data_IF_848969476755
#
_entry.id   IF_848969476755
#
_cell.length_a   1.000
_cell.length_b   1.000
_cell.length_c   1.000
_cell.angle_alpha   90.00
_cell.angle_beta   90.00
_cell.angle_gamma   90.00
#
_symmetry.space_group_name_H-M   'P 1'
#
loop_
_entity.id
_entity.type
_entity.pdbx_description
1 polymer ?
#
# COMPACT_ATOMS: atom_id res chain seq x y z
N UNK A 1 -94.29 -51.63 -54.25
CA UNK A 1 -93.66 -52.46 -53.65
C UNK A 1 -92.07 -51.83 -54.26
N UNK A 2 -91.57 -51.64 -54.99
CA UNK A 2 -90.28 -51.75 -56.20
C UNK A 2 -90.17 -50.08 -55.02
N UNK A 3 -91.11 -48.73 -55.24
CA UNK A 3 -90.80 -47.66 -54.21
C UNK A 3 -90.53 -47.74 -52.72
N UNK A 4 -91.39 -48.46 -51.87
CA UNK A 4 -90.96 -48.53 -50.89
C UNK A 4 -89.83 -48.97 -50.90
N UNK A 5 -89.21 -50.15 -51.10
CA UNK A 5 -87.98 -50.68 -50.89
C UNK A 5 -86.82 -49.62 -51.22
N UNK A 6 -86.88 -48.79 -52.33
CA UNK A 6 -85.42 -48.07 -52.36
C UNK A 6 -85.88 -46.72 -51.41
N UNK A 7 -86.95 -46.30 -50.87
CA UNK A 7 -86.94 -45.30 -49.83
C UNK A 7 -86.49 -46.02 -48.21
N UNK A 8 -86.75 -47.06 -48.38
CA UNK A 8 -86.33 -47.63 -46.90
C UNK A 8 -84.70 -47.88 -47.23
N UNK A 9 -83.91 -48.42 -48.34
CA UNK A 9 -82.52 -48.18 -48.13
C UNK A 9 -81.84 -46.66 -48.39
N UNK A 10 -82.84 -45.74 -48.56
CA UNK A 10 -82.40 -44.64 -48.69
C UNK A 10 -82.85 -43.86 -47.16
N UNK A 11 -83.86 -44.26 -46.14
CA UNK A 11 -83.53 -44.23 -45.02
C UNK A 11 -82.63 -44.91 -44.42
N UNK A 12 -82.54 -45.66 -44.43
CA UNK A 12 -81.26 -46.60 -43.68
C UNK A 12 -79.99 -46.09 -44.03
N UNK A 13 -79.44 -45.33 -45.38
CA UNK A 13 -78.28 -44.77 -45.63
C UNK A 13 -78.27 -43.56 -45.12
N UNK A 14 -79.59 -42.64 -44.86
CA UNK A 14 -79.46 -41.39 -44.07
C UNK A 14 -78.98 -41.69 -42.60
N UNK A 15 -79.70 -42.53 -42.06
CA UNK A 15 -79.95 -42.56 -40.48
C UNK A 15 -77.97 -43.46 -39.96
N UNK A 16 -77.38 -44.16 -41.19
CA UNK A 16 -75.84 -44.59 -41.49
C UNK A 16 -75.16 -43.33 -41.41
N UNK A 17 -75.71 -42.56 -42.24
CA UNK A 17 -75.06 -41.18 -42.22
C UNK A 17 -74.65 -40.00 -41.13
N UNK A 18 -75.63 -40.37 -40.50
CA UNK A 18 -75.95 -39.19 -39.53
C UNK A 18 -75.25 -39.62 -37.91
N UNK A 19 -75.20 -41.54 -37.89
CA UNK A 19 -74.60 -42.46 -37.21
C UNK A 19 -73.16 -41.53 -37.77
N UNK A 20 -72.64 -41.48 -38.06
CA UNK A 20 -71.27 -41.28 -38.83
C UNK A 20 -71.04 -40.09 -38.17
N UNK A 21 -71.93 -39.07 -38.87
CA UNK A 21 -71.47 -37.50 -38.24
C UNK A 21 -71.43 -37.41 -37.14
N UNK A 22 -72.41 -38.04 -35.83
CA UNK A 22 -72.08 -37.83 -34.48
C UNK A 22 -71.11 -38.48 -33.79
N UNK A 23 -70.71 -39.79 -34.62
CA UNK A 23 -69.25 -40.06 -34.34
C UNK A 23 -68.29 -39.41 -34.64
N UNK A 24 -67.89 -38.62 -35.74
CA UNK A 24 -66.88 -38.02 -36.32
C UNK A 24 -67.09 -36.78 -35.53
N UNK A 25 -68.48 -36.17 -34.90
CA UNK A 25 -68.28 -35.08 -34.16
C UNK A 25 -68.02 -34.93 -33.09
N UNK A 26 -68.15 -36.26 -31.79
CA UNK A 26 -67.87 -36.48 -30.78
C UNK A 26 -66.37 -36.69 -30.91
N UNK A 27 -65.60 -37.61 -31.51
CA UNK A 27 -63.90 -37.38 -32.09
C UNK A 27 -63.32 -36.34 -32.03
N UNK A 28 -63.88 -35.30 -32.76
CA UNK A 28 -63.59 -33.62 -33.03
C UNK A 28 -63.63 -33.19 -31.72
N UNK A 29 -64.76 -33.53 -30.98
CA UNK A 29 -64.88 -32.58 -29.71
C UNK A 29 -63.85 -33.09 -28.47
N UNK A 30 -63.29 -34.66 -28.61
CA UNK A 30 -62.83 -35.53 -28.09
C UNK A 30 -61.75 -34.42 -28.38
N UNK A 31 -60.89 -34.69 -29.29
CA UNK A 31 -59.73 -34.30 -30.06
C UNK A 31 -59.21 -32.59 -29.61
N UNK A 32 -60.55 -31.67 -29.69
CA UNK A 32 -59.96 -30.37 -29.63
C UNK A 32 -59.91 -30.25 -27.69
N UNK A 33 -60.84 -31.26 -27.01
CA UNK A 33 -60.56 -30.76 -25.49
C UNK A 33 -59.05 -31.64 -25.11
N UNK A 34 -58.53 -32.53 -25.69
CA UNK A 34 -57.50 -33.23 -25.64
C UNK A 34 -56.18 -32.17 -25.47
N UNK A 35 -56.34 -31.17 -27.15
CA UNK A 35 -55.45 -30.05 -27.41
C UNK A 35 -55.57 -29.05 -26.88
N UNK A 36 -56.53 -28.68 -25.84
CA UNK A 36 -57.16 -27.71 -25.02
C UNK A 36 -56.26 -27.73 -23.68
N UNK A 37 -56.14 -28.96 -23.18
CA UNK A 37 -55.79 -29.47 -21.93
C UNK A 37 -53.94 -29.59 -22.55
N UNK A 38 -53.79 -30.47 -23.73
CA UNK A 38 -52.36 -30.15 -23.66
C UNK A 38 -51.56 -28.50 -23.63
N UNK A 39 -52.33 -27.87 -24.35
CA UNK A 39 -51.85 -26.31 -24.41
C UNK A 39 -51.62 -25.33 -22.83
N UNK A 40 -53.16 -25.95 -22.22
CA UNK A 40 -52.39 -25.66 -20.83
C UNK A 40 -51.28 -25.70 -19.84
N UNK A 41 -51.27 -27.73 -19.98
CA UNK A 41 -50.15 -27.65 -19.44
C UNK A 41 -48.89 -27.17 -19.89
N UNK A 42 -48.49 -27.74 -21.34
CA UNK A 42 -47.24 -27.00 -21.97
C UNK A 42 -47.15 -25.15 -21.62
N UNK A 43 -48.10 -24.57 -21.31
CA UNK A 43 -48.17 -23.30 -20.68
C UNK A 43 -47.45 -23.30 -19.57
N UNK A 44 -48.12 -24.42 -18.75
CA UNK A 44 -47.95 -23.99 -17.53
C UNK A 44 -46.87 -24.72 -16.98
N UNK A 45 -45.99 -25.50 -17.40
CA UNK A 45 -44.79 -26.26 -17.66
C UNK A 45 -43.64 -24.87 -18.02
N UNK A 46 -44.08 -24.43 -19.47
CA UNK A 46 -43.43 -23.52 -19.63
C UNK A 46 -43.24 -21.98 -18.42
N UNK A 47 -44.26 -21.68 -17.73
CA UNK A 47 -44.06 -21.06 -16.95
C UNK A 47 -43.71 -21.28 -15.68
N UNK A 48 -43.74 -22.40 -15.29
CA UNK A 48 -42.89 -22.48 -14.08
C UNK A 48 -41.18 -22.40 -14.33
N UNK A 49 -40.96 -23.58 -15.96
CA UNK A 49 -39.83 -23.51 -16.23
C UNK A 49 -38.91 -21.89 -16.05
N UNK A 50 -39.55 -20.48 -16.93
CA UNK A 50 -39.46 -19.74 -17.02
C UNK A 50 -39.20 -18.97 -15.40
N UNK A 51 -40.06 -19.13 -14.57
CA UNK A 51 -39.96 -19.07 -13.38
C UNK A 51 -38.29 -19.31 -12.35
N UNK A 52 -38.25 -20.92 -12.74
CA UNK A 52 -37.44 -21.01 -11.85
C UNK A 52 -35.93 -20.46 -12.40
N UNK A 53 -35.59 -20.55 -14.48
CA UNK A 53 -34.81 -20.16 -15.02
C UNK A 53 -34.20 -18.71 -14.56
N UNK A 54 -35.36 -17.84 -14.19
CA UNK A 54 -35.28 -16.23 -13.89
C UNK A 54 -34.67 -16.27 -12.38
N UNK A 55 -35.85 -17.24 -11.45
CA UNK A 55 -34.78 -17.36 -10.01
C UNK A 55 -33.36 -17.80 -9.40
N UNK A 56 -32.92 -18.43 -10.48
CA UNK A 56 -31.79 -18.68 -10.55
C UNK A 56 -30.87 -18.08 -11.24
N UNK A 57 -31.50 -17.36 -12.63
CA UNK A 57 -30.42 -16.16 -12.82
C UNK A 57 -30.03 -14.86 -11.77
N UNK A 58 -31.34 -14.78 -11.37
CA UNK A 58 -31.48 -13.70 -10.05
C UNK A 58 -30.26 -13.82 -8.83
N UNK A 59 -30.04 -15.25 -8.25
CA UNK A 59 -29.11 -15.61 -7.56
C UNK A 59 -27.71 -15.80 -7.70
N UNK A 60 -27.55 -16.07 -8.92
CA UNK A 60 -26.12 -15.71 -9.70
C UNK A 60 -25.59 -14.52 -9.66
N UNK A 61 -26.62 -13.76 -10.40
CA UNK A 61 -26.11 -12.04 -10.54
C UNK A 61 -26.16 -11.71 -9.08
N UNK A 62 -27.07 -11.96 -7.89
CA UNK A 62 -27.24 -10.97 -6.91
C UNK A 62 -25.42 -11.77 -6.13
N UNK A 63 -25.13 -13.37 -6.70
CA UNK A 63 -23.39 -13.58 -5.64
C UNK A 63 -22.30 -13.21 -6.34
N UNK A 64 -22.51 -12.98 -7.84
CA UNK A 64 -21.45 -12.08 -8.53
C UNK A 64 -21.63 -11.11 -7.89
N UNK A 65 -22.42 -10.23 -7.97
CA UNK A 65 -22.61 -8.68 -7.39
C UNK A 65 -22.23 -8.63 -5.68
N UNK A 66 -22.22 -9.58 -5.32
CA UNK A 66 -21.21 -9.82 -3.84
C UNK A 66 -20.16 -10.07 -3.87
N UNK A 67 -19.91 -10.36 -4.82
CA UNK A 67 -17.96 -11.08 -4.74
C UNK A 67 -17.68 -10.04 -5.52
N UNK A 68 -18.04 -9.15 -6.13
CA UNK A 68 -17.83 -7.96 -7.00
C UNK A 68 -17.37 -6.74 -5.94
N UNK A 69 -18.64 -6.82 -5.23
CA UNK A 69 -18.67 -5.74 -4.41
C UNK A 69 -17.22 -6.18 -2.82
N UNK A 70 -17.17 -7.08 -2.88
CA UNK A 70 -16.11 -8.01 -1.47
C UNK A 70 -14.60 -7.53 -2.67
N UNK A 71 -14.41 -7.69 -3.33
CA UNK A 71 -12.96 -7.57 -4.04
C UNK A 71 -12.56 -6.05 -4.26
N UNK A 72 -13.82 -5.21 -4.80
CA UNK A 72 -13.81 -3.79 -4.72
C UNK A 72 -13.17 -3.37 -3.21
N UNK A 73 -14.28 -4.08 -2.31
CA UNK A 73 -14.09 -3.03 -1.14
C UNK A 73 -12.38 -3.20 -0.33
N UNK A 74 -12.10 -4.81 -0.80
CA UNK A 74 -10.72 -5.32 -0.59
C UNK A 74 -9.30 -4.07 -1.53
N UNK A 75 -9.97 -3.89 -2.30
CA UNK A 75 -8.93 -2.91 -3.26
C UNK A 75 -9.00 -1.32 -2.31
N UNK A 76 -10.15 -1.01 -2.47
CA UNK A 76 -10.39 0.34 -1.57
C UNK A 76 -9.47 0.27 -0.21
N UNK A 77 -9.58 -0.92 0.47
CA UNK A 77 -8.62 -0.63 1.50
C UNK A 77 -7.34 -0.52 1.55
N UNK A 78 -6.50 -1.82 0.98
CA UNK A 78 -5.45 -1.33 0.02
C UNK A 78 -5.19 0.01 0.15
N UNK A 79 -5.14 0.73 -1.31
CA UNK A 79 -4.98 1.60 -1.64
C UNK A 79 -5.17 2.97 -0.52
N UNK A 80 -6.58 2.83 0.53
CA UNK A 80 -6.18 3.57 1.82
C UNK A 80 -5.13 3.51 2.58
N UNK A 81 -4.58 2.08 3.17
CA UNK A 81 -3.33 1.55 3.62
C UNK A 81 -2.11 2.69 2.81
N UNK A 82 -2.19 2.23 1.32
CA UNK A 82 -1.29 2.88 0.83
C UNK A 82 -1.39 4.04 0.77
N UNK A 83 -2.22 5.18 0.44
CA UNK A 83 -1.97 6.12 0.97
C UNK A 83 -1.71 6.98 2.47
N UNK A 84 -2.76 6.12 2.94
CA UNK A 84 -1.97 6.48 4.78
C UNK A 84 -0.72 6.21 5.38
N UNK A 85 0.10 5.49 4.19
CA UNK A 85 2.38 5.09 4.35
C UNK A 85 2.20 6.59 3.75
N UNK A 86 2.16 6.64 2.65
CA UNK A 86 2.67 7.89 1.36
C UNK A 86 2.32 9.43 2.43
N UNK A 87 0.90 9.40 2.91
CA UNK A 87 0.73 10.84 3.16
C UNK A 87 1.49 10.93 4.36
N UNK A 88 1.64 9.73 5.73
CA UNK A 88 2.79 9.80 6.55
C UNK A 88 4.42 9.77 5.86
N UNK A 89 4.75 9.53 4.98
CA UNK A 89 6.11 9.95 4.52
C UNK A 89 6.37 11.63 4.16
N UNK A 90 5.31 11.49 3.16
CA UNK A 90 5.41 12.65 2.69
C UNK A 90 5.57 14.11 3.95
N UNK A 91 4.58 13.76 4.73
CA UNK A 91 4.46 14.81 5.95
C UNK A 91 5.91 14.89 6.90
N UNK A 92 6.40 13.68 7.02
CA UNK A 92 7.87 13.14 7.47
C UNK A 92 8.60 14.30 6.80
N UNK A 93 8.64 14.41 5.69
CA UNK A 93 10.01 14.56 4.24
C UNK A 93 10.03 16.31 4.64
N UNK A 94 8.23 16.65 4.62
CA UNK A 94 8.26 18.27 4.33
C UNK A 94 8.69 18.77 5.85
N UNK A 95 8.03 18.19 6.98
CA UNK A 95 8.81 18.42 8.44
C UNK A 95 10.05 18.65 8.61
N UNK A 96 10.73 17.86 8.08
CA UNK A 96 12.17 17.79 8.30
C UNK A 96 12.90 18.52 7.07
N UNK A 97 12.57 19.20 5.97
CA UNK A 97 12.68 19.96 5.21
C UNK A 97 12.90 21.39 5.55
N UNK A 98 11.44 21.95 5.97
CA UNK A 98 11.23 22.98 6.81
C UNK A 98 12.08 23.03 8.63
N UNK A 99 12.43 22.12 8.71
CA UNK A 99 13.13 22.08 10.55
C UNK A 99 14.79 22.61 9.68
N UNK A 100 15.31 21.44 9.00
CA UNK A 100 16.48 21.95 8.17
C UNK A 100 16.77 23.44 7.72
N UNK A 101 15.72 23.89 7.05
CA UNK A 101 15.68 25.06 6.71
C UNK A 101 15.63 26.46 7.59
N UNK A 102 15.02 26.15 8.45
CA UNK A 102 14.65 26.64 9.93
C UNK A 102 15.76 26.51 10.25
N UNK A 103 17.00 25.74 11.23
CA UNK A 103 18.32 25.46 11.57
C UNK A 103 19.32 26.30 10.57
N UNK A 104 18.92 26.21 9.21
CA UNK A 104 20.15 26.96 8.61
C UNK A 104 19.80 28.18 8.84
N UNK A 105 18.72 29.06 9.11
CA UNK A 105 18.80 30.28 9.10
C UNK A 105 19.03 30.68 10.24
N UNK A 106 18.68 29.76 11.40
CA UNK A 106 19.23 30.37 13.10
C UNK A 106 20.68 29.68 13.45
N UNK A 107 21.40 29.01 12.66
CA UNK A 107 22.61 28.42 13.18
C UNK A 107 23.77 29.77 12.54
N UNK A 108 24.16 30.41 13.60
CA UNK A 108 25.14 31.05 13.82
C UNK A 108 27.02 30.65 13.85
N UNK A 109 27.99 31.11 14.13
CA UNK A 109 29.14 30.91 14.87
C UNK A 109 29.01 30.53 16.01
N UNK A 110 27.94 31.33 16.64
CA UNK A 110 28.47 31.23 18.29
C UNK A 110 27.28 29.86 18.95
N UNK A 111 25.86 29.82 18.16
CA UNK A 111 25.41 28.60 17.88
C UNK A 111 26.68 27.14 17.90
N UNK A 112 27.25 27.59 16.47
CA UNK A 112 27.80 26.34 16.03
C UNK A 112 29.08 26.03 17.28
N UNK A 113 29.54 27.25 17.87
CA UNK A 113 30.42 26.77 18.91
C UNK A 113 30.21 25.84 19.60
N UNK A 114 29.38 26.24 20.35
CA UNK A 114 28.04 25.81 21.70
C UNK A 114 28.26 23.92 21.27
N UNK A 115 27.44 23.69 19.83
CA UNK A 115 27.45 22.45 19.25
C UNK A 115 28.81 21.85 19.49
N UNK A 116 29.80 22.55 19.00
CA UNK A 116 31.04 21.87 18.79
C UNK A 116 31.35 21.52 20.67
N UNK A 117 31.25 22.47 21.60
CA UNK A 117 31.61 21.91 23.01
C UNK A 117 30.80 20.59 23.28
N UNK A 118 29.39 20.97 23.01
CA UNK A 118 28.54 19.56 23.53
C UNK A 118 29.29 18.54 22.70
N UNK A 119 29.64 18.52 21.30
CA UNK A 119 29.63 17.36 20.84
C UNK A 119 31.65 17.09 21.52
N UNK A 120 32.24 17.66 21.65
CA UNK A 120 33.81 17.08 22.49
C UNK A 120 33.53 16.89 24.06
N UNK A 121 32.30 16.99 24.70
CA UNK A 121 32.18 17.15 25.77
C UNK A 121 31.35 15.36 25.52
N UNK A 122 31.11 14.98 25.12
CA UNK A 122 30.40 13.63 24.53
C UNK A 122 31.30 12.47 24.08
N UNK A 123 32.24 12.89 23.35
CA UNK A 123 33.51 11.90 22.20
C UNK A 123 34.00 11.05 23.24
N UNK A 124 33.93 11.41 24.65
CA UNK A 124 34.61 10.28 25.93
C UNK A 124 33.88 8.98 25.87
N UNK A 125 32.39 9.60 25.94
CA UNK A 125 31.66 8.64 25.69
C UNK A 125 31.55 7.45 24.52
N UNK A 126 32.14 7.26 23.40
CA UNK A 126 32.13 6.69 22.40
C UNK A 126 32.90 5.12 23.29
N UNK A 127 32.67 3.77 22.42
CA UNK A 127 32.65 2.93 22.71
C UNK A 127 33.79 2.67 22.87
N UNK A 128 34.09 1.91 23.76
CA UNK A 128 35.95 1.56 24.28
C UNK A 128 37.02 1.20 23.28
N UNK A 129 36.08 -0.01 22.43
CA UNK A 129 36.45 -0.52 20.93
C UNK A 129 37.24 0.22 20.07
N UNK A 130 35.79 1.10 19.09
CA UNK A 130 36.41 2.14 18.90
C UNK A 130 37.57 2.76 18.98
N UNK A 131 37.68 3.00 20.38
CA UNK A 131 38.89 4.13 20.82
C UNK A 131 40.47 3.04 20.69
N UNK A 132 40.00 1.90 21.10
CA UNK A 132 41.20 1.54 21.27
C UNK A 132 41.46 0.63 20.06
N UNK A 133 40.97 0.59 19.20
CA UNK A 133 40.71 0.26 17.63
C UNK A 133 41.73 1.86 16.80
N UNK A 134 41.22 2.82 17.25
CA UNK A 134 41.92 4.11 16.96
C UNK A 134 43.10 4.28 17.66
N UNK A 135 43.47 3.83 18.78
CA UNK A 135 44.85 3.77 19.48
C UNK A 135 45.53 3.05 18.99
N UNK A 136 45.18 2.13 18.66
CA UNK A 136 46.56 0.69 18.05
C UNK A 136 46.70 1.46 16.88
N UNK A 137 45.89 1.72 15.86
CA UNK A 137 46.26 2.66 14.52
C UNK A 137 46.88 3.62 14.44
N UNK A 138 46.99 4.23 15.22
CA UNK A 138 47.33 5.50 15.44
C UNK A 138 49.25 5.61 16.21
N UNK A 139 49.16 4.66 16.83
CA UNK A 139 50.02 4.09 17.79
C UNK A 139 51.80 4.82 17.00
N UNK A 140 52.48 5.91 17.73
CA UNK A 140 53.62 6.41 17.20
C UNK A 140 53.89 7.35 16.07
N UNK A 141 52.49 7.53 15.73
CA UNK A 141 52.43 8.70 14.31
C UNK A 141 51.68 10.04 14.83
N UNK A 142 51.37 11.05 13.91
CA UNK A 142 50.70 12.18 13.95
C UNK A 142 49.27 10.97 13.73
N UNK A 143 48.74 11.91 14.59
CA UNK A 143 47.05 11.73 14.30
C UNK A 143 46.19 12.65 13.05
N UNK A 144 46.24 12.09 11.71
CA UNK A 144 45.67 13.28 11.16
C UNK A 144 44.38 13.12 10.90
N UNK A 145 43.55 14.79 11.49
CA UNK A 145 42.38 14.53 11.84
C UNK A 145 41.45 15.68 10.16
N UNK A 146 40.55 15.25 9.70
CA UNK A 146 39.94 16.30 8.54
C UNK A 146 38.27 16.74 9.04
N UNK A 147 38.55 18.12 9.78
CA UNK A 147 37.72 18.54 10.46
C UNK A 147 36.32 19.27 9.31
N UNK A 148 35.22 19.07 9.18
CA UNK A 148 34.08 19.50 8.65
C UNK A 148 33.32 19.95 9.18
N UNK A 149 33.20 21.57 9.12
CA UNK A 149 32.35 22.11 9.59
C UNK A 149 31.62 23.09 8.85
N UNK A 150 30.13 24.26 9.12
CA UNK A 150 29.74 24.83 7.91
C UNK A 150 30.54 26.33 8.23
N UNK A 151 30.91 26.50 9.61
CA UNK A 151 31.59 28.10 9.59
C UNK A 151 33.00 27.82 9.85
N UNK A 152 34.24 28.93 9.83
CA UNK A 152 35.49 28.24 10.11
C UNK A 152 35.50 28.81 11.56
N UNK A 153 36.41 27.65 12.21
CA UNK A 153 36.95 27.82 13.28
C UNK A 153 37.49 28.55 13.81
N UNK A 154 37.26 29.02 14.79
CA UNK A 154 37.91 30.30 15.71
C UNK A 154 39.56 28.88 15.95
N UNK A 155 40.19 29.87 16.40
CA UNK A 155 41.61 29.45 16.78
C UNK A 155 41.42 28.56 18.36
N UNK A 156 40.67 29.57 18.96
CA UNK A 156 40.22 28.83 20.13
C UNK A 156 39.89 27.09 20.38
N UNK A 157 38.71 27.50 19.28
CA UNK A 157 38.09 25.52 18.60
C UNK A 157 38.80 25.00 18.39
N UNK A 158 40.04 25.09 17.76
CA UNK A 158 40.80 24.43 17.18
C UNK A 158 41.94 23.62 18.35
N UNK A 159 42.47 24.63 19.29
CA UNK A 159 43.54 24.41 20.22
C UNK A 159 41.99 22.93 21.49
N UNK A 160 41.04 23.48 21.52
CA UNK A 160 40.35 22.38 21.92
C UNK A 160 39.90 21.20 21.55
N UNK A 161 39.79 21.08 20.35
CA UNK A 161 39.79 20.13 19.44
C UNK A 161 40.86 18.91 19.67
N UNK A 162 42.16 19.52 19.53
CA UNK A 162 43.58 19.22 19.84
C UNK A 162 43.36 18.53 20.81
N UNK A 163 43.42 19.44 21.87
CA UNK A 163 43.57 18.75 23.59
C UNK A 163 42.93 17.97 23.88
N UNK A 164 41.22 17.89 23.61
CA UNK A 164 40.45 16.62 23.17
C UNK A 164 40.93 15.41 22.38
N UNK A 165 41.47 15.39 21.72
CA UNK A 165 41.72 14.28 20.69
C UNK A 165 43.30 13.72 21.06
N UNK A 166 44.35 14.63 21.81
CA UNK A 166 45.57 14.15 21.97
C UNK A 166 44.96 13.60 23.35
N UNK A 167 44.04 13.54 24.47
CA UNK A 167 44.01 12.93 25.70
C UNK A 167 43.57 12.14 25.02
N UNK A 168 42.04 11.86 24.72
CA UNK A 168 41.37 10.73 23.90
C UNK A 168 42.04 9.56 23.41
N UNK A 169 43.12 9.73 22.64
CA UNK A 169 43.67 8.89 21.29
C UNK A 169 45.39 8.78 21.71
N UNK A 170 45.94 9.81 22.81
CA UNK A 170 47.38 9.61 23.22
C UNK A 170 48.27 9.81 22.31
N UNK A 171 47.83 10.46 21.62
CA UNK A 171 48.78 10.90 20.46
C UNK A 171 49.89 12.09 20.88
N UNK A 172 51.05 11.99 20.41
CA UNK A 172 51.93 13.18 20.64
C UNK A 172 51.64 14.20 19.36
N UNK A 173 51.23 14.39 18.74
CA UNK A 173 50.54 15.22 17.88
C UNK A 173 49.50 15.38 17.22
N UNK A 174 48.90 16.13 16.89
CA UNK A 174 47.19 15.92 15.72
C UNK A 174 47.56 17.14 14.94
N UNK A 175 47.47 16.63 13.60
CA UNK A 175 47.13 17.19 12.55
C UNK A 175 46.12 17.33 12.26
N UNK A 176 45.37 18.95 12.42
CA UNK A 176 43.89 19.06 11.71
C UNK A 176 43.98 19.67 10.49
N UNK A 177 43.18 19.15 9.74
CA UNK A 177 43.20 19.93 8.06
C UNK A 177 41.43 20.16 8.15
N UNK A 178 41.27 21.67 8.21
CA UNK A 178 39.76 22.43 8.02
C UNK A 178 39.28 21.88 6.36
N UNK A 179 37.73 21.65 6.75
CA UNK A 179 36.86 21.78 5.55
C UNK A 179 35.66 22.19 5.40
N UNK A 180 35.56 23.60 5.04
CA UNK A 180 34.08 24.27 5.29
C UNK A 180 33.04 23.37 4.48
N UNK A 181 32.22 22.39 5.36
CA UNK A 181 31.03 21.81 4.59
C UNK A 181 29.61 22.51 5.15
N UNK A 182 28.89 23.50 4.50
CA UNK A 182 27.82 23.85 4.66
C UNK A 182 26.14 22.98 4.80
N UNK A 183 26.18 21.95 4.58
CA UNK A 183 25.34 20.67 4.33
C UNK A 183 25.80 20.44 5.93
N UNK A 184 26.25 20.49 7.04
CA UNK A 184 26.21 20.17 8.00
C UNK A 184 25.05 20.79 8.87
N UNK A 185 24.43 22.04 8.34
CA UNK A 185 23.97 22.92 9.16
C UNK A 185 24.40 23.65 10.40
N UNK A 186 24.80 22.78 11.21
CA UNK A 186 26.10 23.08 12.39
C UNK A 186 26.43 22.20 13.46
N UNK A 187 27.12 21.95 14.12
CA UNK A 187 28.15 20.98 14.58
C UNK A 187 29.63 20.84 13.75
N UNK A 188 30.16 20.00 14.12
CA UNK A 188 31.14 19.59 13.13
C UNK A 188 31.30 17.65 13.06
N UNK A 189 32.26 17.34 11.88
CA UNK A 189 32.46 15.70 11.21
C UNK A 189 33.68 16.02 11.49
N UNK A 190 34.29 15.00 12.56
CA UNK A 190 35.89 14.47 12.67
C UNK A 190 36.22 12.97 11.42
N UNK A 191 36.71 13.27 11.07
CA UNK A 191 37.71 12.16 9.92
C UNK A 191 38.90 11.52 10.65
N UNK A 192 39.00 10.64 11.38
CA UNK A 192 40.03 10.27 12.11
C UNK A 192 40.72 8.67 12.10
N UNK A 193 41.57 8.72 10.53
CA UNK A 193 41.83 7.44 9.97
C UNK A 193 41.30 7.23 9.24
N UNK A 194 40.45 6.02 9.51
CA UNK A 194 39.37 5.43 8.84
C UNK A 194 38.34 5.17 9.64
N UNK A 195 37.90 6.53 10.65
CA UNK A 195 36.54 6.13 11.34
C UNK A 195 36.26 8.10 11.09
N UNK A 196 34.65 7.60 11.21
CA UNK A 196 33.81 8.72 11.14
C UNK A 196 33.60 9.49 12.42
N UNK A 197 33.27 10.74 13.06
CA UNK A 197 32.74 10.81 14.54
C UNK A 197 31.72 12.05 13.81
N UNK A 198 30.49 12.30 13.60
CA UNK A 198 29.46 13.37 13.13
C UNK A 198 28.64 13.65 14.72
N UNK A 199 29.14 14.85 14.92
CA UNK A 199 28.49 15.70 15.89
C UNK A 199 27.54 16.55 14.96
N UNK A 200 27.34 16.33 13.89
CA UNK A 200 26.43 17.74 13.07
C UNK A 200 24.77 17.22 13.35
N UNK A 201 24.29 18.10 13.30
CA UNK A 201 22.49 18.64 12.99
C UNK A 201 21.97 17.68 12.05
N UNK A 202 22.80 17.69 11.06
CA UNK A 202 22.72 16.93 9.54
C UNK A 202 22.52 15.26 10.32
N UNK A 203 23.24 14.70 10.72
CA UNK A 203 23.15 13.69 11.51
C UNK A 203 22.19 13.18 12.40
N UNK A 204 22.13 14.16 13.27
CA UNK A 204 20.75 14.26 13.93
C UNK A 204 19.81 13.66 13.71
N UNK A 205 19.42 14.93 12.41
CA UNK A 205 17.60 14.74 12.17
C UNK A 205 17.65 13.80 10.94
N UNK A 206 19.43 13.04 10.22
CA UNK A 206 18.87 11.69 9.70
C UNK A 206 18.67 10.77 10.76
N UNK A 207 18.85 10.53 11.88
CA UNK A 207 18.76 9.65 13.21
C UNK A 207 17.22 9.37 13.36
N UNK A 208 16.99 11.01 13.68
CA UNK A 208 15.71 11.34 14.17
C UNK A 208 14.52 10.84 12.91
N UNK A 209 15.07 11.11 11.69
CA UNK A 209 14.42 10.27 10.10
C UNK A 209 14.04 9.12 10.81
N UNK A 210 15.61 8.26 10.65
CA UNK A 210 15.04 6.81 10.88
C UNK A 210 14.02 6.28 12.06
N UNK A 211 14.44 7.02 13.29
CA UNK A 211 13.48 6.59 14.15
C UNK A 211 11.96 6.85 14.47
N UNK A 212 12.18 7.70 13.50
CA UNK A 212 10.25 8.13 13.55
C UNK A 212 9.96 7.01 12.15
N UNK A 213 10.78 6.91 11.34
CA UNK A 213 10.50 5.66 9.88
C UNK A 213 10.22 4.40 11.00
N UNK A 214 10.82 4.02 11.55
CA UNK A 214 11.09 2.43 12.37
C UNK A 214 9.70 2.75 12.89
N UNK A 215 9.28 3.52 13.82
CA UNK A 215 8.21 3.89 14.64
C UNK A 215 6.62 3.71 14.09
N UNK A 216 6.83 4.18 12.29
CA UNK A 216 5.51 3.65 11.66
C UNK A 216 5.60 2.92 10.49
N UNK A 217 6.85 2.01 10.93
CA UNK A 217 6.60 0.84 9.53
C UNK A 217 5.84 -0.32 10.49
#
# INVERSE_FOLDING_TARGET
EQREATVGERLGGIEKAEARLKADQAECEAQKQEIQRLRERTLDEAKEEALTEKDAMMKEASQEMAKAFEKQRGIIDQEREKYEKEIRRQSLEFGLFYTKKLIGELCDEALNEQRVDRFLSHLPETPPETLSTLKSSLADQPCPVVLHTPFPPGERTLEKIETVLKSLLGCKAVSVTTREDPSLLCGIRLEIANKIFDGSLKEELERFKNDIEAELS
#
